data_IF_570816985796
#
_entry.id   IF_570816985796
#
_cell.length_a   1.000
_cell.length_b   1.000
_cell.length_c   1.000
_cell.angle_alpha   90.00
_cell.angle_beta   90.00
_cell.angle_gamma   90.00
#
_symmetry.space_group_name_H-M   'P 1'
#
loop_
_entity.id
_entity.type
_entity.pdbx_description
1 polymer ?
#
# COMPACT_ATOMS: atom_id res chain seq x y z
N UNK A 1 39.42 56.29 55.25
CA UNK A 1 40.36 55.38 55.64
C UNK A 1 40.02 54.45 55.00
N UNK A 2 41.34 53.09 54.64
CA UNK A 2 41.99 52.18 53.62
C UNK A 2 40.44 51.03 53.64
N UNK A 3 40.38 50.12 52.80
CA UNK A 3 40.62 49.21 52.31
C UNK A 3 39.37 48.36 51.62
N UNK A 4 39.53 47.33 50.68
CA UNK A 4 38.22 46.94 49.53
C UNK A 4 37.24 45.79 50.13
N UNK A 5 36.61 45.35 49.19
CA UNK A 5 36.72 44.09 48.39
C UNK A 5 35.63 43.71 47.67
N UNK A 6 35.73 42.60 46.27
CA UNK A 6 34.60 41.78 45.34
C UNK A 6 33.77 42.32 44.62
N UNK A 7 34.30 42.83 43.34
CA UNK A 7 33.43 41.58 42.53
C UNK A 7 32.66 40.79 42.43
N UNK A 8 31.89 41.34 41.70
CA UNK A 8 30.32 40.60 41.16
C UNK A 8 30.15 40.63 39.80
N UNK A 9 30.15 39.29 39.12
CA UNK A 9 30.04 39.76 37.67
C UNK A 9 28.54 39.28 37.20
N UNK A 10 27.85 40.59 36.26
CA UNK A 10 26.97 40.39 35.27
C UNK A 10 27.33 40.55 33.88
N UNK A 11 27.21 39.24 33.91
CA UNK A 11 27.52 38.57 32.40
C UNK A 11 25.94 38.81 31.86
N UNK A 12 25.50 39.58 30.64
CA UNK A 12 24.44 39.87 30.33
C UNK A 12 24.65 39.36 28.79
N UNK A 13 24.37 38.09 28.74
CA UNK A 13 24.17 37.44 27.66
C UNK A 13 23.17 37.20 27.21
N UNK A 14 22.73 38.86 25.61
CA UNK A 14 21.83 38.27 25.04
C UNK A 14 21.33 37.02 24.29
N UNK A 15 19.99 36.32 24.64
CA UNK A 15 19.38 35.17 23.74
C UNK A 15 18.93 35.33 22.70
N UNK A 16 19.96 35.70 21.54
CA UNK A 16 19.35 35.81 19.92
C UNK A 16 18.59 34.54 19.81
N UNK A 17 17.54 34.48 19.60
CA UNK A 17 16.49 33.40 19.37
C UNK A 17 16.50 33.26 17.67
N UNK A 18 17.69 32.62 17.14
CA UNK A 18 17.63 32.15 16.19
C UNK A 18 16.36 31.28 15.64
N UNK A 19 15.52 31.36 14.93
CA UNK A 19 14.38 30.63 13.95
C UNK A 19 15.98 29.99 13.16
N UNK A 20 15.82 28.54 13.00
CA UNK A 20 16.78 27.64 11.99
C UNK A 20 15.49 27.53 11.03
N UNK A 21 16.29 28.24 10.12
CA UNK A 21 14.95 27.77 8.83
C UNK A 21 15.42 26.05 8.41
N UNK A 22 15.03 24.71 8.72
CA UNK A 22 15.80 23.70 7.97
C UNK A 22 15.89 23.74 6.71
N UNK A 23 16.78 23.85 6.10
CA UNK A 23 17.09 23.86 4.46
C UNK A 23 16.82 22.68 4.41
N UNK A 24 15.82 22.86 3.70
CA UNK A 24 15.19 21.93 2.87
C UNK A 24 15.80 21.32 1.36
N UNK A 25 17.14 20.45 1.92
CA UNK A 25 17.91 19.24 1.49
C UNK A 25 18.31 17.85 2.21
N UNK A 26 17.38 17.49 2.85
CA UNK A 26 17.45 15.96 3.47
C UNK A 26 17.37 15.52 1.73
N UNK A 27 18.31 14.64 1.94
CA UNK A 27 19.15 13.73 0.76
C UNK A 27 17.80 13.04 0.53
N UNK A 28 16.49 12.83 -0.65
CA UNK A 28 15.68 12.27 -1.36
C UNK A 28 16.58 10.88 -0.88
N UNK A 29 15.93 10.06 -0.07
CA UNK A 29 16.14 8.59 0.24
C UNK A 29 15.17 7.77 -1.05
N UNK A 30 15.81 7.25 -2.13
CA UNK A 30 14.58 6.40 -2.63
C UNK A 30 14.58 5.02 -1.61
N UNK A 31 12.70 5.16 -1.56
CA UNK A 31 12.25 3.84 -1.30
C UNK A 31 13.07 2.35 -1.44
N UNK A 32 13.81 1.92 -0.41
CA UNK A 32 14.80 0.42 -0.67
C UNK A 32 13.48 -0.22 -1.34
N UNK A 33 14.22 -0.49 -2.88
CA UNK A 33 13.79 -0.90 -3.80
C UNK A 33 14.23 -2.51 -3.47
N UNK A 34 13.17 -2.97 -2.67
CA UNK A 34 13.55 -4.89 -2.37
C UNK A 34 13.72 -5.08 -3.92
N UNK A 35 14.98 -6.14 -3.70
CA UNK A 35 15.00 -6.97 -5.20
C UNK A 35 14.15 -7.49 -5.71
N UNK A 36 13.50 -7.80 -6.94
CA UNK A 36 12.47 -8.70 -7.56
C UNK A 36 12.63 -10.26 -7.12
N UNK A 37 13.97 -10.24 -6.59
CA UNK A 37 14.39 -12.01 -6.39
C UNK A 37 14.41 -12.31 -5.01
N UNK A 38 14.60 -11.15 -3.78
CA UNK A 38 14.39 -11.73 -2.30
C UNK A 38 13.55 -12.35 -2.06
N UNK A 39 14.21 -13.45 -1.46
CA UNK A 39 13.53 -14.52 -1.09
C UNK A 39 11.94 -14.33 -0.05
N UNK A 40 10.99 -14.11 -0.87
CA UNK A 40 9.70 -14.66 0.00
C UNK A 40 9.48 -15.55 1.41
N UNK A 41 10.49 -16.37 1.34
CA UNK A 41 11.12 -16.61 2.28
C UNK A 41 11.58 -15.99 3.97
N UNK A 42 11.92 -14.77 3.57
CA UNK A 42 11.74 -13.95 4.56
C UNK A 42 10.64 -13.46 5.15
N UNK A 43 9.69 -13.91 4.76
CA UNK A 43 8.12 -13.03 5.17
C UNK A 43 7.46 -14.11 5.87
N UNK A 44 7.51 -13.80 7.32
CA UNK A 44 6.97 -14.44 8.16
C UNK A 44 5.36 -14.34 8.50
N UNK A 45 4.72 -15.07 8.13
CA UNK A 45 3.13 -14.86 8.81
C UNK A 45 2.93 -14.24 9.97
N UNK A 46 1.67 -12.95 9.83
CA UNK A 46 1.32 -12.34 10.91
C UNK A 46 0.21 -13.30 11.39
N UNK A 47 0.44 -13.18 12.60
CA UNK A 47 -1.41 -13.72 13.44
C UNK A 47 -1.77 -15.29 12.57
N UNK A 48 -2.72 -15.30 13.26
CA UNK A 48 -3.33 -16.77 12.97
C UNK A 48 -4.12 -16.12 11.63
N UNK A 49 -4.51 -17.15 10.43
CA UNK A 49 -4.81 -17.13 9.45
C UNK A 49 -6.79 -17.23 9.87
N UNK A 50 -6.82 -16.60 9.15
CA UNK A 50 -8.57 -16.34 9.45
C UNK A 50 -9.33 -17.76 8.71
N UNK A 51 -10.27 -18.89 9.36
CA UNK A 51 -10.38 -19.69 8.86
C UNK A 51 -12.07 -19.86 8.52
N UNK A 52 -12.63 -18.34 8.99
CA UNK A 52 -14.04 -18.05 8.21
C UNK A 52 -14.05 -17.62 6.58
N UNK A 53 -13.17 -17.70 6.20
CA UNK A 53 -13.55 -17.14 5.14
C UNK A 53 -14.56 -18.07 4.13
N UNK A 54 -15.90 -17.07 3.86
CA UNK A 54 -17.11 -17.71 3.52
C UNK A 54 -16.62 -18.13 2.01
N UNK A 55 -17.63 -18.71 1.35
CA UNK A 55 -17.83 -19.28 0.30
C UNK A 55 -18.23 -18.78 -0.77
N UNK A 56 -17.63 -18.42 -2.53
CA UNK A 56 -18.15 -17.16 -2.71
C UNK A 56 -19.62 -17.10 -3.10
N UNK A 57 -20.51 -17.70 -2.89
CA UNK A 57 -21.94 -17.70 -3.28
C UNK A 57 -22.56 -17.30 -1.60
N UNK A 58 -22.12 -17.03 -0.46
CA UNK A 58 -22.28 -16.71 0.82
C UNK A 58 -21.95 -15.27 0.71
N UNK A 59 -20.74 -14.66 0.19
CA UNK A 59 -20.62 -13.33 0.51
C UNK A 59 -21.42 -12.56 -0.03
N UNK A 60 -21.29 -11.72 1.48
CA UNK A 60 -22.15 -9.85 1.79
C UNK A 60 -20.64 -9.10 1.58
N UNK A 61 -20.16 -8.24 0.66
CA UNK A 61 -19.23 -7.65 0.63
C UNK A 61 -19.78 -6.08 0.86
N UNK A 62 -18.97 -5.64 2.01
CA UNK A 62 -18.58 -4.01 2.39
C UNK A 62 -17.87 -3.57 1.56
N UNK A 63 -17.91 -2.45 0.77
CA UNK A 63 -16.66 -1.52 0.36
C UNK A 63 -16.44 -0.35 0.98
N UNK A 64 -15.08 0.04 1.61
CA UNK A 64 -14.54 0.81 2.46
C UNK A 64 -13.58 1.68 1.35
N UNK A 65 -14.41 3.05 0.94
CA UNK A 65 -13.42 4.15 0.30
C UNK A 65 -12.95 4.61 1.57
N UNK A 66 -11.48 4.71 1.73
CA UNK A 66 -10.91 4.99 3.18
C UNK A 66 -10.67 6.82 3.78
N UNK A 67 -10.82 7.51 2.19
CA UNK A 67 -11.02 8.50 3.02
C UNK A 67 -12.29 9.26 2.89
N UNK A 68 -12.84 8.77 2.72
CA UNK A 68 -14.61 9.06 2.93
C UNK A 68 -14.89 8.36 3.66
N UNK A 69 -14.99 7.41 4.69
CA UNK A 69 -15.68 6.43 5.33
C UNK A 69 -15.79 6.81 6.65
N UNK A 70 -14.89 7.55 7.55
CA UNK A 70 -14.83 8.47 8.18
C UNK A 70 -14.17 9.80 8.50
N UNK A 71 -14.55 10.24 9.49
CA UNK A 71 -13.86 11.57 9.67
C UNK A 71 -12.54 11.53 9.64
N UNK A 72 -11.73 10.71 10.56
CA UNK A 72 -10.18 10.46 10.38
C UNK A 72 -9.76 9.78 9.10
N UNK A 73 -10.53 9.52 7.82
CA UNK A 73 -10.07 8.90 6.62
C UNK A 73 -8.65 7.99 7.01
N UNK A 74 -8.91 6.87 7.90
CA UNK A 74 -7.90 6.28 8.01
C UNK A 74 -8.24 4.58 8.52
N UNK A 75 -7.12 3.77 8.60
CA UNK A 75 -7.89 2.50 9.78
C UNK A 75 -8.02 2.79 10.73
N UNK A 76 -7.92 3.71 12.14
CA UNK A 76 -8.46 4.00 13.07
C UNK A 76 -9.98 4.06 12.63
N UNK A 77 -10.54 5.19 11.75
CA UNK A 77 -11.94 5.19 11.78
C UNK A 77 -12.45 4.20 10.83
N UNK A 78 -11.87 3.12 10.43
CA UNK A 78 -12.21 1.71 9.68
C UNK A 78 -13.01 0.69 11.06
N UNK A 79 -11.77 0.43 11.90
CA UNK A 79 -11.84 -0.26 13.56
C UNK A 79 -13.03 0.03 14.49
N UNK A 80 -13.03 1.66 14.13
CA UNK A 80 -13.85 2.21 15.12
C UNK A 80 -15.40 1.65 14.46
N UNK A 81 -15.32 1.49 13.75
CA UNK A 81 -16.98 1.13 12.85
C UNK A 81 -17.31 -0.49 12.47
N UNK A 82 -16.18 -1.23 12.73
CA UNK A 82 -16.48 -2.56 11.85
C UNK A 82 -17.11 -3.22 12.63
N UNK A 83 -17.90 -2.70 13.98
CA UNK A 83 -19.50 -3.45 14.21
C UNK A 83 -20.65 -2.98 13.75
N UNK A 84 -20.25 -1.77 13.31
CA UNK A 84 -21.35 -1.35 12.08
C UNK A 84 -21.60 -1.59 10.65
N UNK A 85 -20.21 -2.20 10.34
CA UNK A 85 -20.09 -2.92 9.27
C UNK A 85 -20.77 -4.56 9.60
N UNK A 86 -20.48 -5.07 10.72
CA UNK A 86 -20.97 -6.94 10.87
C UNK A 86 -22.47 -6.32 11.10
N UNK A 87 -22.97 -5.30 12.00
CA UNK A 87 -24.54 -5.30 12.21
C UNK A 87 -25.66 -4.93 10.47
N UNK A 88 -24.72 -4.70 9.46
CA UNK A 88 -25.60 -4.74 7.98
C UNK A 88 -25.68 -6.05 7.43
N UNK A 89 -24.91 -7.57 8.28
CA UNK A 89 -24.30 -8.68 7.56
C UNK A 89 -23.64 -8.81 6.95
N UNK A 90 -22.47 -7.92 6.79
CA UNK A 90 -21.09 -8.25 6.03
C UNK A 90 -20.50 -9.04 6.14
N UNK A 91 -19.99 -10.16 5.65
CA UNK A 91 -18.89 -10.88 6.18
C UNK A 91 -17.50 -10.93 5.31
N UNK A 92 -17.46 -9.68 4.04
CA UNK A 92 -16.21 -9.48 3.48
C UNK A 92 -16.22 -8.25 3.52
N UNK A 93 -14.56 -7.79 4.03
CA UNK A 93 -14.49 -6.22 3.92
C UNK A 93 -13.40 -6.28 3.05
N UNK A 94 -14.19 -5.10 2.05
CA UNK A 94 -13.10 -4.72 0.58
C UNK A 94 -12.36 -3.52 0.84
N UNK A 95 -11.54 -3.10 0.81
CA UNK A 95 -10.64 -2.06 1.68
C UNK A 95 -10.28 -1.38 -0.42
N UNK A 96 -10.20 -0.12 -0.58
CA UNK A 96 -10.14 0.36 -1.70
C UNK A 96 -8.51 0.81 -1.68
N UNK A 97 -7.74 0.76 -2.72
CA UNK A 97 -6.60 0.53 -2.50
C UNK A 97 -6.03 1.13 -1.44
N UNK A 98 -5.12 0.65 -1.23
CA UNK A 98 -4.47 1.40 0.43
C UNK A 98 -3.08 1.68 0.42
N UNK A 99 -2.34 1.88 -0.97
CA UNK A 99 -1.22 1.99 -1.63
C UNK A 99 -0.44 3.09 -1.53
N UNK A 100 0.25 4.23 -2.01
CA UNK A 100 0.93 5.06 -1.64
C UNK A 100 0.59 5.58 -3.28
N UNK A 101 -0.22 7.00 -3.68
CA UNK A 101 -0.39 7.32 -4.91
C UNK A 101 0.59 7.88 -5.29
N UNK A 102 0.50 8.05 -7.04
CA UNK A 102 1.31 8.67 -7.05
C UNK A 102 1.32 10.19 -7.87
N UNK A 103 1.91 10.96 -7.59
CA UNK A 103 1.81 12.45 -8.27
C UNK A 103 2.32 13.01 -8.85
N UNK A 104 2.94 12.08 -10.13
CA UNK A 104 3.68 12.38 -11.64
C UNK A 104 2.43 12.46 -12.42
N UNK A 105 1.77 13.17 -13.39
CA UNK A 105 0.58 13.30 -13.69
C UNK A 105 -0.29 12.69 -12.83
N UNK A 106 -0.48 12.80 -11.47
CA UNK A 106 -1.74 12.24 -11.00
C UNK A 106 -2.51 13.20 -10.90
N UNK A 107 -4.02 12.75 -10.43
CA UNK A 107 -5.40 12.78 -9.99
C UNK A 107 -5.95 13.24 -9.05
N UNK A 108 -5.12 12.65 -8.03
CA UNK A 108 -5.21 12.08 -6.85
C UNK A 108 -6.34 10.55 -6.69
N UNK A 109 -5.99 9.81 -7.66
CA UNK A 109 -6.70 8.59 -7.82
C UNK A 109 -6.42 7.56 -7.09
N UNK A 110 -6.80 6.51 -6.45
CA UNK A 110 -6.10 5.64 -5.26
C UNK A 110 -5.77 4.19 -6.03
N UNK A 111 -6.33 4.46 -7.41
CA UNK A 111 -5.56 3.31 -8.46
C UNK A 111 -4.54 3.63 -9.07
N UNK A 112 -4.11 5.07 -9.23
CA UNK A 112 -2.58 5.12 -9.29
C UNK A 112 -1.69 4.58 -8.42
N UNK A 113 -0.70 3.63 -8.42
CA UNK A 113 -0.36 2.77 -7.24
C UNK A 113 1.19 2.87 -7.57
N UNK A 114 2.03 3.90 -6.58
CA UNK A 114 3.30 4.25 -6.46
C UNK A 114 4.18 2.88 -5.89
N UNK A 115 3.56 2.06 -5.44
CA UNK A 115 4.46 1.16 -4.11
C UNK A 115 3.55 0.04 -3.48
N UNK A 116 3.70 -1.39 -4.23
CA UNK A 116 2.30 -2.33 -3.70
C UNK A 116 3.01 -3.05 -2.36
N UNK A 117 4.09 -2.33 -2.12
CA UNK A 117 3.90 -3.41 -0.35
C UNK A 117 4.49 -2.03 0.39
N UNK A 118 3.88 -1.09 -0.12
CA UNK A 118 3.81 0.19 1.05
C UNK A 118 2.44 0.59 1.67
N UNK A 119 1.94 1.18 2.33
CA UNK A 119 0.69 1.46 3.19
C UNK A 119 1.09 3.05 2.76
N UNK A 120 -0.25 3.43 2.14
CA UNK A 120 -0.11 5.03 2.46
C UNK A 120 0.02 5.78 3.75
N UNK A 121 1.06 6.54 3.94
CA UNK A 121 0.95 7.30 5.23
C UNK A 121 -0.48 8.00 5.38
N UNK A 122 -1.01 8.59 4.28
CA UNK A 122 -2.38 9.17 4.76
C UNK A 122 -3.70 8.06 5.58
N UNK A 123 -3.31 7.21 5.23
CA UNK A 123 -4.46 6.08 6.02
C UNK A 123 -3.31 5.51 7.44
N UNK A 124 -2.15 6.13 7.63
CA UNK A 124 -1.52 5.27 8.37
C UNK A 124 -0.10 4.52 8.20
N UNK A 125 0.46 2.71 8.97
CA UNK A 125 0.90 2.07 8.70
C UNK A 125 0.18 0.78 8.30
N UNK A 126 1.42 -0.50 8.20
CA UNK A 126 1.04 -1.37 8.28
C UNK A 126 0.14 -2.21 9.99
N UNK A 127 0.44 -1.61 10.79
CA UNK A 127 0.13 -2.06 12.59
C UNK A 127 -1.73 -1.62 12.21
N UNK A 128 -1.70 -0.22 11.63
CA UNK A 128 -3.04 -0.10 11.52
C UNK A 128 -3.75 -0.96 11.00
N UNK A 129 -3.62 -1.66 9.47
CA UNK A 129 -4.01 -2.19 8.71
C UNK A 129 -4.63 -3.31 9.40
N UNK A 130 -3.49 -4.41 9.81
CA UNK A 130 -3.53 -5.39 10.85
C UNK A 130 -4.33 -5.40 12.33
N UNK A 131 -4.48 -3.80 12.45
CA UNK A 131 -6.09 -3.69 13.59
C UNK A 131 -6.93 -4.02 12.61
N UNK A 132 -7.51 -3.43 11.65
CA UNK A 132 -8.60 -3.71 10.83
C UNK A 132 -8.72 -5.05 10.46
N UNK A 133 -7.66 -6.08 10.15
CA UNK A 133 -7.99 -7.21 9.76
C UNK A 133 -8.09 -8.15 10.79
N UNK A 134 -7.48 -7.67 12.43
CA UNK A 134 -7.54 -8.47 14.07
C UNK A 134 -9.21 -8.05 13.97
N UNK A 135 -9.84 -7.10 14.08
CA UNK A 135 -10.85 -6.11 14.52
C UNK A 135 -11.99 -7.13 13.47
N UNK A 136 -11.83 -7.37 12.27
CA UNK A 136 -12.53 -8.00 11.43
C UNK A 136 -12.96 -9.88 11.64
N UNK A 137 -11.62 -10.01 11.82
CA UNK A 137 -11.52 -11.39 12.32
C UNK A 137 -12.69 -12.18 13.59
N UNK A 138 -11.93 -10.95 14.51
CA UNK A 138 -12.63 -11.38 15.80
C UNK A 138 -14.12 -10.83 16.10
N UNK A 139 -14.64 -10.05 14.72
CA UNK A 139 -16.12 -10.37 14.06
C UNK A 139 -16.88 -11.63 13.04
N UNK A 140 -15.76 -12.48 12.98
CA UNK A 140 -16.06 -13.51 12.12
C UNK A 140 -16.24 -12.93 10.43
N UNK A 141 -15.28 -11.63 9.89
CA UNK A 141 -15.33 -10.96 8.67
C UNK A 141 -14.21 -11.25 8.07
N UNK A 142 -14.29 -11.64 6.99
CA UNK A 142 -12.57 -11.61 5.74
C UNK A 142 -12.37 -10.23 5.70
N UNK A 143 -11.39 -9.75 5.23
CA UNK A 143 -11.09 -8.45 4.66
C UNK A 143 -9.81 -9.24 3.34
N UNK A 144 -10.20 -8.02 2.36
CA UNK A 144 -9.86 -8.15 1.21
C UNK A 144 -9.07 -6.65 0.52
N UNK A 145 -7.75 -6.76 -0.25
CA UNK A 145 -7.59 -5.73 -0.29
C UNK A 145 -7.94 -5.48 -2.03
N UNK A 146 -8.19 -4.24 -2.49
CA UNK A 146 -8.04 -3.68 -3.87
C UNK A 146 -6.69 -3.93 -4.65
N UNK A 147 -6.44 -5.00 -5.68
CA UNK A 147 -5.46 -5.08 -6.47
C UNK A 147 -5.12 -4.63 -7.70
N UNK A 148 -4.87 -3.33 -7.98
CA UNK A 148 -4.28 -2.92 -9.56
C UNK A 148 -3.21 -3.65 -10.00
N UNK A 149 -3.69 -4.40 -11.12
CA UNK A 149 -2.36 -5.30 -11.73
C UNK A 149 -2.53 -4.88 -12.96
N UNK A 150 -3.39 -4.02 -13.40
CA UNK A 150 -2.92 -3.67 -14.95
C UNK A 150 -1.73 -2.24 -14.92
N UNK A 151 -1.43 -1.46 -14.42
CA UNK A 151 -0.91 -0.12 -14.49
C UNK A 151 -0.24 0.22 -12.97
N UNK A 152 0.59 1.08 -12.86
CA UNK A 152 1.27 1.49 -11.93
C UNK A 152 1.29 3.36 -12.42
N UNK A 153 1.53 4.17 -10.48
CA UNK A 153 1.71 5.66 -11.39
C UNK A 153 3.09 5.75 -12.42
N UNK A 154 3.34 7.58 -12.54
CA UNK A 154 4.32 7.57 -13.66
C UNK A 154 5.65 7.52 -12.36
N UNK A 155 5.50 7.91 -11.02
CA UNK A 155 6.55 7.55 -9.90
C UNK A 155 6.79 6.60 -9.48
N UNK A 156 6.26 5.33 -10.07
CA UNK A 156 6.61 3.76 -9.47
C UNK A 156 8.13 3.99 -9.45
N UNK A 157 8.73 3.16 -8.33
CA UNK A 157 10.05 2.82 -8.69
C UNK A 157 10.28 2.17 -9.84
N UNK A 158 9.81 1.11 -10.50
CA UNK A 158 9.92 0.17 -11.17
C UNK A 158 10.20 0.82 -12.67
N UNK A 159 9.32 1.94 -13.11
CA UNK A 159 9.41 3.07 -14.08
C UNK A 159 10.71 3.22 -14.53
N UNK A 160 11.88 3.74 -13.30
CA UNK A 160 13.49 3.83 -13.69
C UNK A 160 14.02 2.23 -13.45
N UNK A 161 13.91 1.78 -12.72
CA UNK A 161 14.50 0.49 -12.42
C UNK A 161 14.45 -0.79 -13.24
N UNK A 162 13.14 -1.07 -14.14
CA UNK A 162 12.68 -2.00 -14.62
C UNK A 162 11.55 -1.31 -15.96
N UNK A 163 12.47 -0.59 -16.41
CA UNK A 163 11.65 0.35 -17.85
C UNK A 163 11.31 -1.06 -18.88
N UNK A 164 11.75 -2.10 -18.90
CA UNK A 164 10.95 -3.10 -19.77
C UNK A 164 9.93 -3.87 -18.95
N UNK A 165 9.37 -3.11 -18.14
CA UNK A 165 8.02 -3.93 -17.79
C UNK A 165 6.69 -3.16 -17.58
N UNK A 166 7.37 -1.93 -18.52
CA UNK A 166 5.96 -1.13 -19.15
C UNK A 166 5.81 -1.33 -20.55
N UNK A 167 4.95 -1.25 -20.89
CA UNK A 167 4.22 -1.19 -22.69
C UNK A 167 4.64 0.03 -22.96
N UNK A 168 5.98 0.17 -24.15
CA UNK A 168 6.55 1.04 -24.75
C UNK A 168 5.99 1.32 -26.32
N UNK A 169 5.92 2.49 -26.67
CA UNK A 169 5.95 2.05 -28.23
C UNK A 169 7.22 2.73 -29.00
N UNK A 170 7.43 2.73 -30.45
CA UNK A 170 8.51 2.26 -31.38
C UNK A 170 9.98 2.96 -30.92
N UNK A 171 9.34 3.89 -30.11
CA UNK A 171 10.55 4.95 -29.76
C UNK A 171 11.15 4.66 -28.24
N UNK A 172 10.49 3.56 -27.87
CA UNK A 172 11.10 2.77 -26.14
C UNK A 172 10.37 4.15 -25.07
N UNK A 173 9.40 5.00 -25.62
CA UNK A 173 8.76 5.79 -24.67
C UNK A 173 7.43 4.58 -23.65
N UNK A 174 7.46 4.51 -22.46
CA UNK A 174 6.28 4.47 -21.80
C UNK A 174 5.28 4.60 -22.11
N UNK A 175 4.22 4.02 -21.84
CA UNK A 175 2.64 4.10 -22.22
C UNK A 175 1.70 4.25 -21.55
N UNK A 176 0.75 5.17 -21.38
CA UNK A 176 -0.77 4.57 -20.60
C UNK A 176 -1.27 3.99 -21.09
N UNK A 177 -2.50 3.19 -20.55
CA UNK A 177 -3.01 2.21 -21.71
C UNK A 177 -4.23 3.33 -22.55
N UNK A 178 -3.63 2.16 -23.41
CA UNK A 178 -4.25 2.51 -24.80
C UNK A 178 -5.37 2.70 -25.14
N UNK A 179 -6.49 3.89 -25.60
CA UNK A 179 -7.42 3.55 -25.64
C UNK A 179 -8.79 4.12 -24.37
N UNK A 180 -8.16 4.53 -23.19
CA UNK A 180 -8.19 4.21 -22.08
C UNK A 180 -8.97 5.79 -21.31
N UNK A 181 -8.10 6.89 -21.63
CA UNK A 181 -7.58 8.13 -21.49
C UNK A 181 -7.22 8.00 -20.29
N UNK A 182 -6.61 6.85 -19.41
CA UNK A 182 -6.52 7.05 -18.02
C UNK A 182 -4.41 7.53 -18.08
N UNK A 183 -4.57 8.46 -18.21
CA UNK A 183 -3.08 9.34 -18.59
C UNK A 183 -2.37 9.40 -17.10
N UNK A 184 -2.92 9.00 -16.48
CA UNK A 184 -2.15 9.48 -14.85
C UNK A 184 -1.37 8.22 -14.73
N UNK A 185 -1.56 6.95 -15.23
CA UNK A 185 -1.27 5.38 -14.98
C UNK A 185 -0.17 5.03 -16.30
N UNK A 186 0.86 4.63 -15.80
CA UNK A 186 1.28 3.71 -16.98
C UNK A 186 1.26 1.94 -17.24
N UNK A 187 1.63 1.69 -18.17
CA UNK A 187 0.40 0.45 -18.86
C UNK A 187 1.75 -0.47 -18.52
N UNK A 188 1.95 -1.46 -17.63
CA UNK A 188 2.41 -2.81 -17.36
C UNK A 188 2.42 -3.90 -18.88
N UNK A 189 3.56 -3.98 -19.07
CA UNK A 189 3.90 -5.04 -19.91
C UNK A 189 4.05 -6.58 -19.41
N UNK A 190 2.90 -6.90 -19.69
CA UNK A 190 2.47 -8.65 -18.90
C UNK A 190 3.54 -9.38 -20.01
N UNK A 191 4.05 -9.22 -20.83
CA UNK A 191 5.14 -10.16 -21.47
C UNK A 191 6.72 -10.58 -20.51
N UNK A 192 6.79 -9.32 -19.32
CA UNK A 192 7.87 -9.16 -18.47
C UNK A 192 7.50 -10.54 -17.88
N UNK A 193 8.13 -11.32 -17.36
CA UNK A 193 7.76 -12.83 -16.88
C UNK A 193 8.28 -12.08 -15.31
N UNK A 194 9.42 -11.46 -15.42
CA UNK A 194 10.15 -11.23 -13.94
C UNK A 194 9.05 -10.25 -13.40
N UNK A 195 8.11 -9.14 -13.92
CA UNK A 195 7.39 -7.99 -13.70
C UNK A 195 5.85 -9.41 -13.10
N UNK A 196 5.45 -10.13 -13.64
CA UNK A 196 4.74 -10.86 -13.23
C UNK A 196 4.88 -11.50 -11.63
N UNK A 197 6.13 -11.92 -12.07
CA UNK A 197 6.72 -12.81 -10.66
C UNK A 197 6.85 -11.67 -9.41
N UNK A 198 6.82 -10.31 -9.20
CA UNK A 198 7.06 -9.19 -8.69
C UNK A 198 6.20 -9.11 -8.58
N UNK A 199 4.30 -8.89 -8.88
CA UNK A 199 3.09 -8.82 -8.61
C UNK A 199 2.83 -9.64 -7.68
N UNK A 200 3.19 -10.85 -7.96
CA UNK A 200 2.55 -11.94 -7.48
C UNK A 200 3.22 -12.09 -6.29
N UNK A 201 4.65 -12.01 -5.89
CA UNK A 201 5.43 -12.06 -4.80
C UNK A 201 4.54 -10.76 -3.85
N UNK A 202 4.46 -9.52 -4.42
CA UNK A 202 3.65 -8.38 -3.49
C UNK A 202 2.44 -8.55 -2.78
N UNK A 203 1.51 -9.47 -3.90
CA UNK A 203 0.41 -10.13 -3.35
C UNK A 203 0.34 -10.79 -2.31
N UNK A 204 1.28 -11.89 -2.52
CA UNK A 204 2.04 -13.09 -1.00
C UNK A 204 2.19 -11.68 -0.22
N UNK A 205 2.98 -11.07 -0.29
CA UNK A 205 3.42 -10.19 0.96
C UNK A 205 2.11 -10.01 2.09
N UNK A 206 1.09 -9.24 1.27
CA UNK A 206 -0.06 -8.98 2.22
C UNK A 206 -0.62 -10.12 2.58
N UNK A 207 -0.75 -10.86 2.21
CA UNK A 207 -1.48 -12.42 2.71
C UNK A 207 -0.69 -12.69 4.24
N UNK A 208 0.87 -12.31 3.63
CA UNK A 208 1.69 -12.91 4.63
C UNK A 208 1.67 -11.59 5.76
N UNK A 209 1.86 -10.58 5.80
CA UNK A 209 2.61 -9.83 6.03
C UNK A 209 1.05 -9.21 7.13
N UNK A 210 -0.07 -8.76 6.15
CA UNK A 210 -1.13 -8.35 7.25
C UNK A 210 -2.50 -8.95 7.32
N UNK A 211 -2.04 -10.77 6.38
CA UNK A 211 -3.10 -11.63 7.05
C UNK A 211 -4.51 -11.34 6.50
N UNK A 212 -4.75 -10.85 5.36
CA UNK A 212 -5.67 -10.48 4.39
C UNK A 212 -6.02 -11.69 4.05
N UNK A 213 -7.33 -11.59 3.30
CA UNK A 213 -8.14 -13.44 2.80
C UNK A 213 -8.30 -13.37 1.51
N UNK A 214 -7.37 -12.25 0.73
CA UNK A 214 -7.96 -12.33 -0.68
C UNK A 214 -7.91 -11.03 -1.08
N UNK A 215 -8.20 -11.22 -2.73
CA UNK A 215 -8.12 -9.66 -3.57
C UNK A 215 -9.46 -9.21 -4.26
N UNK A 216 -10.07 -8.11 -4.20
CA UNK A 216 -10.62 -7.80 -5.42
C UNK A 216 -9.41 -7.39 -6.71
N UNK A 217 -9.71 -7.66 -8.07
CA UNK A 217 -8.92 -7.15 -8.66
C UNK A 217 -9.06 -6.17 -10.07
N UNK A 218 -8.47 -5.01 -9.91
CA UNK A 218 -9.08 -3.78 -10.85
C UNK A 218 -8.76 -3.80 -12.48
N UNK A 219 -9.67 -3.77 -13.37
CA UNK A 219 -9.26 -4.34 -14.58
C UNK A 219 -9.51 -5.28 -14.89
N UNK A 220 -9.64 -6.33 -14.42
CA UNK A 220 -8.97 -7.81 -14.57
C UNK A 220 -8.98 -8.24 -15.71
N UNK A 221 -9.40 -7.43 -16.99
CA UNK A 221 -9.63 -7.84 -18.16
C UNK A 221 -8.41 -7.53 -18.61
N UNK A 222 -7.48 -6.84 -18.23
CA UNK A 222 -6.39 -6.04 -18.92
C UNK A 222 -5.10 -6.98 -18.65
N UNK A 223 -4.89 -7.89 -17.62
CA UNK A 223 -4.27 -8.50 -17.04
C UNK A 223 -4.16 -9.69 -18.34
N UNK A 224 -3.64 -11.06 -18.57
CA UNK A 224 -3.59 -12.01 -19.20
C UNK A 224 -4.46 -12.95 -18.50
N UNK A 225 -4.95 -13.92 -18.94
CA UNK A 225 -6.24 -14.93 -18.32
C UNK A 225 -4.71 -15.96 -17.36
N UNK A 226 -3.80 -15.94 -18.71
CA UNK A 226 -2.27 -17.29 -17.71
C UNK A 226 -1.66 -16.43 -16.16
N UNK A 227 -1.92 -15.33 -16.70
CA UNK A 227 -1.22 -14.74 -15.71
C UNK A 227 -1.86 -14.71 -14.68
N UNK A 228 -3.40 -14.37 -14.50
CA UNK A 228 -4.25 -14.36 -13.41
C UNK A 228 -4.33 -15.92 -12.78
N UNK A 229 -4.26 -17.16 -13.58
CA UNK A 229 -4.18 -18.49 -13.60
C UNK A 229 -2.81 -18.77 -12.25
N UNK A 230 -1.64 -18.47 -12.78
CA UNK A 230 -0.28 -18.42 -11.88
C UNK A 230 -0.50 -17.57 -10.97
N UNK A 231 -1.22 -16.14 -10.68
CA UNK A 231 -1.23 -15.68 -10.05
C UNK A 231 -1.92 -17.01 -8.47
N UNK A 232 -2.92 -17.36 -8.68
CA UNK A 232 -4.48 -17.78 -8.12
C UNK A 232 -3.44 -19.14 -7.91
N UNK A 233 -3.11 -20.04 -8.56
CA UNK A 233 -2.30 -21.26 -8.00
C UNK A 233 -1.11 -20.76 -6.99
N UNK A 234 -0.18 -19.81 -7.30
CA UNK A 234 0.49 -19.61 -6.84
C UNK A 234 0.15 -19.06 -4.78
N UNK A 235 -0.98 -18.70 -5.00
CA UNK A 235 -1.91 -17.36 -3.78
C UNK A 235 -2.63 -18.75 -3.05
N UNK A 236 -2.95 -20.40 -3.65
CA UNK A 236 -4.02 -20.69 -3.03
C UNK A 236 -3.15 -22.15 -2.63
N UNK A 237 -1.67 -22.01 -3.17
CA UNK A 237 -0.42 -22.93 -2.95
C UNK A 237 0.29 -22.64 -1.24
N UNK A 238 -0.57 -21.35 -0.41
CA UNK A 238 -0.12 -21.19 0.91
C UNK A 238 -0.97 -22.07 1.64
N UNK A 239 -0.54 -22.99 1.96
CA UNK A 239 -1.39 -24.00 3.05
C UNK A 239 -1.71 -23.28 4.52
N UNK A 240 -1.47 -22.51 4.89
CA UNK A 240 -2.01 -22.36 5.88
C UNK A 240 -3.14 -21.17 6.17
N UNK A 241 -3.09 -20.80 4.55
CA UNK A 241 -4.57 -19.54 4.63
C UNK A 241 -5.52 -20.50 3.64
N UNK A 242 -6.96 -19.90 3.95
CA UNK A 242 -8.25 -20.27 2.56
C UNK A 242 -8.32 -19.20 2.60
N UNK A 243 -8.02 -18.89 1.01
CA UNK A 243 -7.94 -18.27 0.02
C UNK A 243 -9.34 -18.33 -1.03
#
# INVERSE_FOLDING_TARGET
MKIPMSLFSLLFTWALLGCSKGNGNDPYIPPVVINPLDSIASVVQYGTPFSGVPDRQDVVLYQVNMRTFSEAGNFAGVVARLDSIKALGANVIYLMPIYPVGIVNGINSPYSVQNYTAVNSEFGDINGLRAVVDGAHSRGMAVILDWVGNHTSWDNPWITAHKDWYLQNGAGQVQSPPGTGWNDVAQLNFNSNAMRLEQIRSMKYWVLKANIDGFRCDYADGPPVDFWKQAIDTLRNISSHKL
#
